data_IF_833272963903
#
_entry.id   IF_833272963903
#
_cell.length_a   1.000
_cell.length_b   1.000
_cell.length_c   1.000
_cell.angle_alpha   90.00
_cell.angle_beta   90.00
_cell.angle_gamma   90.00
#
_symmetry.space_group_name_H-M   'P 1'
#
loop_
_entity.id
_entity.type
_entity.pdbx_description
1 polymer ?
#
# COMPACT_ATOMS: atom_id res chain seq x y z
N UNK A 1 -19.73 11.38 11.16
CA UNK A 1 -20.07 11.02 9.77
C UNK A 1 -21.70 10.67 9.84
N UNK A 2 -22.00 10.92 8.68
CA UNK A 2 -23.64 10.80 8.21
C UNK A 2 -23.82 9.24 7.77
N UNK A 3 -24.69 8.32 7.99
CA UNK A 3 -24.94 6.89 7.69
C UNK A 3 -26.35 7.13 7.39
N UNK A 4 -26.56 6.39 6.16
CA UNK A 4 -28.09 5.92 5.80
C UNK A 4 -28.67 4.92 7.09
N UNK A 5 -29.55 4.89 7.15
CA UNK A 5 -30.68 4.22 8.27
C UNK A 5 -29.88 2.35 8.07
N UNK A 6 -29.79 1.93 6.98
CA UNK A 6 -29.51 0.81 6.50
C UNK A 6 -28.09 0.69 7.01
N UNK A 7 -27.10 1.65 6.66
CA UNK A 7 -25.78 1.24 6.97
C UNK A 7 -25.86 1.27 8.62
N UNK A 8 -26.50 2.26 9.74
CA UNK A 8 -26.09 2.34 10.86
C UNK A 8 -26.87 1.19 11.43
N UNK A 9 -27.78 0.82 10.93
CA UNK A 9 -28.46 -0.79 11.82
C UNK A 9 -27.34 -2.06 11.30
N UNK A 10 -26.87 -2.10 10.07
CA UNK A 10 -25.60 -3.18 9.99
C UNK A 10 -24.67 -3.23 10.66
N UNK A 11 -23.98 -1.62 10.94
CA UNK A 11 -22.90 -1.46 11.87
C UNK A 11 -23.28 -1.50 13.45
N UNK A 12 -24.72 -1.60 13.89
CA UNK A 12 -24.89 -1.65 15.00
C UNK A 12 -24.80 -3.18 15.18
N UNK A 13 -25.57 -3.88 14.32
CA UNK A 13 -25.13 -5.62 14.41
C UNK A 13 -24.05 -6.09 14.71
N UNK A 14 -22.76 -4.94 13.42
CA UNK A 14 -21.76 -6.05 13.39
C UNK A 14 -20.66 -5.39 14.84
N UNK A 15 -21.32 -4.47 15.31
CA UNK A 15 -20.86 -4.01 16.99
C UNK A 15 -21.40 -4.85 17.92
N UNK A 16 -22.65 -5.33 17.95
CA UNK A 16 -23.64 -6.28 18.83
C UNK A 16 -22.66 -7.72 18.73
N UNK A 17 -21.72 -8.15 17.67
CA UNK A 17 -21.35 -9.21 17.30
C UNK A 17 -20.00 -9.31 17.74
N UNK A 18 -19.14 -8.33 17.31
CA UNK A 18 -17.77 -8.19 17.26
C UNK A 18 -17.04 -6.74 18.74
N UNK A 19 -18.09 -6.59 19.56
CA UNK A 19 -17.52 -5.93 20.22
C UNK A 19 -18.66 -5.54 20.87
N UNK A 20 -19.07 -6.60 21.59
CA UNK A 20 -20.56 -6.35 22.82
C UNK A 20 -21.53 -4.97 22.94
N UNK A 21 -21.32 -5.03 21.59
CA UNK A 21 -22.31 -3.20 21.20
C UNK A 21 -21.61 -2.46 21.43
N UNK A 22 -20.39 -2.33 22.20
CA UNK A 22 -20.07 -0.80 22.25
C UNK A 22 -19.20 -1.05 20.23
N UNK A 23 -20.23 0.58 19.88
CA UNK A 23 -19.92 0.88 18.33
C UNK A 23 -18.87 1.88 18.11
N UNK A 24 -18.15 2.37 19.15
CA UNK A 24 -17.15 3.42 19.12
C UNK A 24 -15.78 2.77 19.30
N UNK A 25 -15.66 1.28 19.83
CA UNK A 25 -14.84 0.22 19.74
C UNK A 25 -14.45 -0.49 18.77
N UNK A 26 -15.98 -0.97 18.56
CA UNK A 26 -16.22 -0.89 17.07
C UNK A 26 -15.40 -0.96 15.92
N UNK A 27 -16.19 0.77 15.12
CA UNK A 27 -15.72 1.41 14.72
C UNK A 27 -14.06 1.55 14.59
N UNK A 28 -13.45 2.03 15.86
CA UNK A 28 -12.06 2.14 15.55
C UNK A 28 -11.73 1.16 15.30
N UNK A 29 -11.75 -0.34 16.00
CA UNK A 29 -11.50 -1.50 15.40
C UNK A 29 -11.16 -1.46 13.99
N UNK A 30 -12.22 -1.61 13.17
CA UNK A 30 -12.49 -1.55 11.82
C UNK A 30 -12.23 -0.60 11.12
N UNK A 31 -11.62 0.86 11.77
CA UNK A 31 -11.08 1.68 10.93
C UNK A 31 -9.79 1.44 11.09
N UNK A 32 -8.47 1.24 12.41
CA UNK A 32 -7.26 0.99 11.97
C UNK A 32 -6.72 0.01 11.51
N UNK A 33 -7.61 -1.26 11.29
CA UNK A 33 -7.65 -2.55 10.42
C UNK A 33 -7.35 -2.09 8.89
N UNK A 34 -8.89 -1.55 8.76
CA UNK A 34 -8.70 -0.96 6.84
C UNK A 34 -7.46 -0.06 7.19
N UNK A 35 -6.93 0.85 7.56
CA UNK A 35 -5.64 1.71 7.19
C UNK A 35 -4.77 0.91 7.28
N UNK A 36 -3.94 0.17 8.45
CA UNK A 36 -3.00 -0.93 8.70
C UNK A 36 -3.42 -1.26 6.47
N UNK A 37 -4.43 -2.24 6.64
CA UNK A 37 -4.15 -2.81 5.45
C UNK A 37 -3.85 -1.93 3.98
N UNK A 38 -4.54 -0.89 3.90
CA UNK A 38 -4.49 -0.08 2.82
C UNK A 38 -2.85 0.66 2.90
N UNK A 39 -1.89 1.03 3.72
CA UNK A 39 -1.18 1.35 4.07
C UNK A 39 0.00 0.22 4.19
N UNK A 40 0.04 -0.66 4.18
CA UNK A 40 0.50 -2.06 3.93
C UNK A 40 0.09 -2.60 2.48
N UNK A 41 -0.27 -2.60 2.05
CA UNK A 41 -0.98 -2.79 0.27
C UNK A 41 -0.33 -1.69 -0.39
N UNK A 42 -0.19 -1.06 -0.29
CA UNK A 42 0.75 0.08 -0.99
C UNK A 42 2.10 0.43 -1.00
N UNK A 43 2.88 -0.66 -0.24
CA UNK A 43 3.96 -1.18 -0.51
C UNK A 43 4.41 -1.91 -1.22
N UNK A 44 3.12 -2.60 -1.91
CA UNK A 44 3.25 -4.13 -2.51
C UNK A 44 3.23 -3.94 -3.76
N UNK A 45 3.84 -4.30 -4.44
CA UNK A 45 3.69 -4.31 -6.09
C UNK A 45 3.33 -5.92 -6.13
N UNK A 46 2.40 -6.38 -6.91
CA UNK A 46 2.35 -7.58 -7.51
C UNK A 46 2.08 -8.06 -8.49
N UNK A 47 3.27 -8.95 -9.23
CA UNK A 47 3.48 -9.10 -10.66
C UNK A 47 2.41 -10.16 -11.12
N UNK A 48 2.39 -10.31 -12.29
CA UNK A 48 1.40 -11.27 -12.73
C UNK A 48 2.45 -12.56 -13.18
N UNK A 49 2.41 -13.79 -13.33
CA UNK A 49 2.76 -14.57 -12.83
C UNK A 49 3.89 -14.27 -14.24
N UNK A 50 3.80 -14.13 -15.73
CA UNK A 50 4.67 -14.06 -16.87
C UNK A 50 5.92 -12.69 -16.61
N UNK A 51 5.20 -11.67 -15.47
CA UNK A 51 6.00 -10.26 -15.91
C UNK A 51 7.32 -10.69 -14.07
N UNK A 52 6.72 -11.88 -13.35
CA UNK A 52 7.50 -12.66 -12.42
C UNK A 52 8.70 -13.26 -12.95
N UNK A 53 8.82 -14.03 -14.06
CA UNK A 53 10.01 -14.41 -14.21
C UNK A 53 10.79 -13.59 -14.77
N UNK A 54 10.47 -12.43 -16.21
CA UNK A 54 10.95 -11.72 -16.55
C UNK A 54 11.87 -10.87 -15.46
N UNK A 55 10.72 -10.52 -14.12
CA UNK A 55 11.56 -9.74 -12.75
C UNK A 55 12.68 -10.74 -12.33
N UNK A 56 12.54 -11.36 -12.28
CA UNK A 56 13.75 -12.49 -11.67
C UNK A 56 14.83 -12.63 -12.75
N UNK A 57 14.69 -12.91 -13.84
CA UNK A 57 15.62 -13.13 -15.14
C UNK A 57 16.70 -11.81 -14.91
N UNK A 58 15.92 -10.31 -14.82
CA UNK A 58 17.02 -9.20 -15.00
C UNK A 58 17.03 -9.33 -13.65
N UNK A 59 16.97 -9.31 -12.36
CA UNK A 59 17.70 -9.63 -10.60
C UNK A 59 18.90 -10.33 -10.80
N UNK A 60 18.68 -11.59 -11.35
CA UNK A 60 19.96 -12.50 -11.54
C UNK A 60 21.04 -12.13 -12.49
N UNK A 61 20.45 -12.02 -13.98
CA UNK A 61 21.10 -11.13 -14.83
C UNK A 61 20.90 -9.28 -15.66
N UNK A 62 21.44 -8.45 -14.49
CA UNK A 62 21.01 -7.22 -14.62
C UNK A 62 22.12 -6.89 -15.96
N UNK A 63 20.93 -6.01 -17.07
CA UNK A 63 21.70 -5.85 -18.20
C UNK A 63 22.78 -4.52 -17.84
N UNK A 64 23.69 -4.04 -18.81
CA UNK A 64 24.23 -2.77 -18.56
C UNK A 64 23.48 -1.80 -18.73
N UNK A 65 23.82 -0.40 -17.92
CA UNK A 65 22.80 0.57 -18.26
C UNK A 65 23.00 0.89 -19.26
N UNK A 66 22.14 1.50 -20.07
CA UNK A 66 21.68 2.33 -20.77
C UNK A 66 22.66 3.39 -21.62
N UNK A 67 22.71 4.29 -22.32
CA UNK A 67 23.43 5.69 -22.52
C UNK A 67 22.69 6.83 -21.83
N UNK A 68 21.32 6.54 -21.84
CA UNK A 68 20.52 7.71 -20.59
C UNK A 68 21.02 7.66 -19.28
N UNK A 69 20.58 6.64 -19.19
CA UNK A 69 20.93 5.91 -17.14
C UNK A 69 22.56 6.47 -16.94
N UNK A 70 23.49 6.03 -17.60
CA UNK A 70 24.92 6.74 -17.95
C UNK A 70 25.15 8.16 -17.83
N UNK A 71 24.61 8.62 -19.06
CA UNK A 71 24.19 10.30 -18.77
C UNK A 71 23.10 10.83 -17.31
N UNK A 72 22.59 10.52 -17.16
CA UNK A 72 22.29 10.92 -15.81
C UNK A 72 22.78 10.68 -14.76
N UNK A 73 23.53 9.97 -14.35
CA UNK A 73 24.38 9.13 -13.44
C UNK A 73 25.58 10.16 -13.30
N UNK A 74 26.15 10.89 -14.56
CA UNK A 74 27.17 11.73 -14.88
C UNK A 74 26.90 13.14 -14.33
N UNK A 75 25.40 13.61 -14.13
CA UNK A 75 25.07 14.59 -13.62
C UNK A 75 24.88 14.75 -12.57
N UNK A 76 25.00 15.83 -11.58
CA UNK A 76 24.89 15.90 -10.30
C UNK A 76 23.41 15.83 -10.01
N UNK A 77 22.93 15.10 -8.97
CA UNK A 77 21.99 15.14 -8.67
C UNK A 77 20.98 16.31 -8.48
N UNK A 78 20.07 16.62 -9.16
CA UNK A 78 19.44 17.53 -8.73
C UNK A 78 18.85 18.49 -7.55
N UNK A 79 19.37 19.54 -7.11
CA UNK A 79 19.08 20.66 -5.93
C UNK A 79 17.71 20.25 -5.79
N UNK A 80 17.56 19.98 -3.98
CA UNK A 80 16.33 19.08 -3.50
C UNK A 80 16.18 17.92 -3.24
N UNK A 81 16.84 16.96 -4.13
CA UNK A 81 16.95 15.30 -3.84
C UNK A 81 17.78 14.85 -2.68
N UNK A 82 17.18 14.47 -1.48
CA UNK A 82 18.04 13.65 -0.88
C UNK A 82 18.16 11.76 -1.11
N UNK A 83 19.50 11.64 -0.94
CA UNK A 83 19.58 9.84 -0.99
C UNK A 83 19.38 8.80 0.12
N UNK A 84 19.61 10.16 1.16
CA UNK A 84 19.65 9.35 2.19
C UNK A 84 18.46 8.91 3.08
N UNK A 85 17.02 9.20 2.32
CA UNK A 85 15.93 9.27 3.33
C UNK A 85 15.05 7.86 3.37
#
# INVERSE_FOLDING_TARGET
MRFTERERAYIEEAAALASEGDLSRFIATVALRSARSVVEESGVSLLAADHRRRFYDLLLAPPPPTDALRELAANPVPDGFDLER
#
